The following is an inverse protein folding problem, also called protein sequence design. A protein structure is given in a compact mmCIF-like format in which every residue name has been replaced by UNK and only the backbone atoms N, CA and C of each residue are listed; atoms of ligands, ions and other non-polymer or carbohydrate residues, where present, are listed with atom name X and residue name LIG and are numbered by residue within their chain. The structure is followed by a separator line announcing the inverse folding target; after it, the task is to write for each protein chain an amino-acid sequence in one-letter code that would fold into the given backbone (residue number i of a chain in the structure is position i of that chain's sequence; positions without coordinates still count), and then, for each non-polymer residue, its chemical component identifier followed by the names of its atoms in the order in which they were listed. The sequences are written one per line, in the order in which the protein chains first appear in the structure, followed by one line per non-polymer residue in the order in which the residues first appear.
data_IF_677344652494
#
_entry.id   IF_677344652494
#
_cell.length_a   1.000
_cell.length_b   1.000
_cell.length_c   1.000
_cell.angle_alpha   90.00
_cell.angle_beta   90.00
_cell.angle_gamma   90.00
#
_symmetry.space_group_name_H-M   'P 1'
#
loop_
_entity.id
_entity.type
_entity.pdbx_description
1 polymer ?
#
# COMPACT_ATOMS: atom_id res chain seq x y z
N UNK A 1 17.46 -80.38 0.82
CA UNK A 1 15.99 -79.09 0.82
C UNK A 1 17.15 -78.32 1.77
N UNK A 2 17.50 -76.71 0.90
CA UNK A 2 18.39 -75.66 1.24
C UNK A 2 17.95 -74.71 1.14
N UNK A 3 16.74 -73.62 1.94
CA UNK A 3 16.21 -73.03 2.31
C UNK A 3 17.02 -71.60 1.70
N UNK A 4 16.46 -71.10 0.10
CA UNK A 4 17.54 -69.49 -0.17
C UNK A 4 16.56 -68.86 0.54
N UNK A 5 17.30 -67.87 1.06
CA UNK A 5 16.77 -66.54 1.81
C UNK A 5 16.94 -65.27 0.89
N UNK A 6 15.65 -64.62 0.65
CA UNK A 6 16.11 -63.13 -0.34
C UNK A 6 16.46 -62.37 0.56
N UNK A 7 16.99 -61.63 0.62
CA UNK A 7 17.83 -60.21 0.89
C UNK A 7 17.18 -58.95 0.42
N UNK A 8 16.13 -58.28 1.09
CA UNK A 8 15.29 -57.15 0.44
C UNK A 8 16.39 -55.60 0.48
N UNK A 9 17.04 -55.72 -0.80
CA UNK A 9 17.69 -54.30 -0.45
C UNK A 9 16.81 -53.05 -0.59
N UNK A 10 16.23 -52.07 0.77
CA UNK A 10 15.31 -51.00 0.78
C UNK A 10 16.63 -49.94 0.62
N UNK A 11 16.42 -49.57 -0.93
CA UNK A 11 16.89 -48.17 -1.65
C UNK A 11 16.22 -46.70 -1.13
N UNK A 12 16.87 -46.30 0.00
CA UNK A 12 16.03 -44.82 0.21
C UNK A 12 16.10 -43.62 -0.54
N UNK A 13 15.61 -43.05 -1.06
CA UNK A 13 15.61 -42.15 -2.52
C UNK A 13 15.25 -40.32 -1.08
N UNK A 14 16.56 -40.15 -0.92
CA UNK A 14 16.28 -38.69 -0.11
C UNK A 14 15.58 -37.62 -1.11
N UNK A 15 14.73 -37.00 -1.32
CA UNK A 15 14.20 -36.20 -1.88
C UNK A 15 14.91 -35.32 -1.43
N UNK A 16 15.43 -34.12 -2.17
CA UNK A 16 16.28 -32.38 -1.19
C UNK A 16 14.90 -31.94 -0.98
N UNK A 17 15.11 -31.30 0.30
CA UNK A 17 14.20 -30.51 0.89
C UNK A 17 14.37 -28.84 0.27
N UNK A 18 13.07 -28.67 -0.59
CA UNK A 18 13.54 -27.15 -1.21
C UNK A 18 13.32 -26.34 0.28
N UNK A 19 14.23 -25.67 0.45
CA UNK A 19 13.97 -24.53 1.61
C UNK A 19 13.41 -23.40 0.83
N UNK A 20 11.83 -23.04 0.68
CA UNK A 20 11.55 -21.66 0.70
C UNK A 20 12.04 -20.70 0.95
N UNK A 21 13.13 -19.69 0.58
CA UNK A 21 13.39 -18.64 1.40
C UNK A 21 12.70 -17.80 1.68
N UNK A 22 12.09 -18.24 3.66
CA UNK A 22 11.22 -17.33 3.78
C UNK A 22 12.05 -16.16 4.58
N UNK A 23 12.19 -14.83 3.99
CA UNK A 23 12.50 -14.14 4.69
C UNK A 23 13.48 -12.32 3.60
N UNK A 24 13.13 -12.54 2.31
CA UNK A 24 13.60 -11.73 1.75
C UNK A 24 12.61 -11.13 1.24
N UNK A 25 11.62 -10.26 1.93
CA UNK A 25 10.69 -8.77 1.12
C UNK A 25 11.70 -8.56 0.79
N UNK A 26 11.90 -8.14 -0.76
CA UNK A 26 12.81 -7.03 -0.78
C UNK A 26 12.54 -5.62 -0.97
N UNK A 27 12.91 -4.85 0.03
CA UNK A 27 12.99 -3.33 0.45
C UNK A 27 13.07 -2.94 -1.40
N UNK A 28 12.31 -3.40 -2.12
CA UNK A 28 12.71 -2.71 -3.76
C UNK A 28 12.47 -0.53 -2.85
N UNK A 29 13.62 -0.36 -2.51
CA UNK A 29 13.51 1.04 -3.09
C UNK A 29 12.52 2.53 -3.84
N UNK A 30 11.77 2.08 -3.11
CA UNK A 30 10.34 2.33 -4.38
C UNK A 30 10.47 4.01 -4.95
N UNK A 31 11.78 3.77 -6.59
CA UNK A 31 11.71 4.70 -7.25
C UNK A 31 10.33 5.09 -8.07
N UNK A 32 10.46 6.31 -7.55
CA UNK A 32 9.32 7.10 -8.13
C UNK A 32 9.03 8.21 -9.59
N UNK A 33 8.59 8.08 -10.38
CA UNK A 33 8.87 8.64 -11.99
C UNK A 33 8.80 10.04 -11.51
N UNK A 34 7.65 10.34 -10.37
CA UNK A 34 7.44 11.60 -10.37
C UNK A 34 8.14 11.87 -9.48
N UNK A 35 8.77 12.74 -8.37
CA UNK A 35 9.08 13.62 -7.32
C UNK A 35 10.02 12.60 -6.65
N UNK A 36 11.08 12.83 -6.73
CA UNK A 36 11.70 10.79 -6.57
C UNK A 36 11.95 11.24 -4.69
N UNK A 37 12.20 12.25 -4.09
CA UNK A 37 11.69 12.69 -2.75
C UNK A 37 10.48 12.27 -1.91
N UNK A 38 9.79 11.89 -3.04
CA UNK A 38 8.01 12.28 -2.01
C UNK A 38 8.33 11.10 -0.94
N UNK A 39 7.19 11.40 0.31
CA UNK A 39 7.37 10.48 1.43
C UNK A 39 7.07 9.46 0.84
N UNK A 40 7.64 8.19 1.09
CA UNK A 40 7.16 6.82 1.42
C UNK A 40 6.16 6.49 2.11
N UNK A 41 5.13 5.55 1.65
CA UNK A 41 4.14 5.69 2.55
C UNK A 41 4.72 4.52 4.21
N UNK A 42 4.35 5.02 4.95
CA UNK A 42 4.06 3.44 6.45
C UNK A 42 4.32 2.26 5.86
N UNK A 43 5.01 1.41 6.11
CA UNK A 43 5.19 -0.02 5.91
C UNK A 43 3.93 -0.93 6.24
N UNK A 44 3.53 -0.24 7.69
CA UNK A 44 2.30 -0.29 8.22
C UNK A 44 1.43 -0.84 7.48
N UNK A 45 1.39 0.23 6.80
CA UNK A 45 -0.05 0.47 6.38
C UNK A 45 -0.97 -0.73 4.91
N UNK A 46 0.35 -1.08 4.73
CA UNK A 46 0.05 -2.40 3.76
C UNK A 46 0.76 -3.49 4.62
N UNK A 47 1.18 -3.67 5.85
CA UNK A 47 0.96 -4.94 6.04
C UNK A 47 -0.29 -4.85 7.21
N UNK A 48 -1.36 -4.10 7.72
CA UNK A 48 -2.12 -4.00 8.23
C UNK A 48 -2.72 -5.60 8.15
N UNK A 49 -2.75 -6.46 9.53
CA UNK A 49 -3.92 -8.19 9.55
C UNK A 49 -5.13 -7.52 8.65
N UNK A 50 -5.37 -9.11 7.70
CA UNK A 50 -6.31 -9.23 6.37
C UNK A 50 -8.12 -8.51 7.05
N UNK A 51 -7.96 -8.55 8.84
CA UNK A 51 -9.21 -7.55 9.27
C UNK A 51 -9.28 -6.24 9.21
N UNK A 52 -7.92 -5.86 9.29
CA UNK A 52 -7.63 -4.40 9.55
C UNK A 52 -7.15 -3.33 7.98
N UNK A 53 -7.09 -4.64 6.97
CA UNK A 53 -6.42 -3.77 6.04
C UNK A 53 -7.28 -3.02 5.19
N UNK A 54 -8.44 -3.12 5.38
CA UNK A 54 -9.47 -1.44 5.16
C UNK A 54 -9.44 -0.62 5.71
N UNK A 55 -8.84 -0.35 7.05
CA UNK A 55 -8.04 0.46 7.18
C UNK A 55 -6.74 1.48 6.74
N UNK A 56 -6.46 1.02 6.07
CA UNK A 56 -4.99 1.00 4.98
C UNK A 56 -5.35 1.46 3.72
N UNK A 57 -6.62 0.94 3.56
CA UNK A 57 -6.93 1.38 2.22
C UNK A 57 -8.34 2.73 2.65
N UNK A 58 -8.59 3.13 3.72
CA UNK A 58 -9.10 4.38 4.09
C UNK A 58 -7.76 5.66 4.14
N UNK A 59 -7.04 5.18 4.85
CA UNK A 59 -5.71 6.38 5.03
C UNK A 59 -5.09 6.53 3.27
N UNK A 60 -5.06 5.29 3.00
CA UNK A 60 -4.49 5.85 1.14
C UNK A 60 -5.52 6.74 0.25
N UNK A 61 -6.80 6.42 0.67
CA UNK A 61 -8.18 7.32 -0.24
C UNK A 61 -7.75 9.19 0.51
N UNK A 62 -7.98 8.88 1.93
CA UNK A 62 -7.51 10.18 2.82
C UNK A 62 -6.67 10.79 1.84
N UNK A 63 -5.13 10.24 1.78
CA UNK A 63 -3.90 11.01 1.39
C UNK A 63 -3.96 11.38 -0.36
N UNK A 64 -5.12 10.64 -0.99
CA UNK A 64 -5.11 11.20 -2.45
C UNK A 64 -5.78 12.54 -2.37
N UNK A 65 -7.12 12.14 -1.28
CA UNK A 65 -8.38 13.37 -1.42
C UNK A 65 -7.53 14.67 -1.48
N UNK A 66 -6.67 14.53 -0.03
CA UNK A 66 -5.39 15.39 0.23
C UNK A 66 -4.59 16.15 -0.60
N UNK A 67 -4.05 15.26 -1.09
CA UNK A 67 -3.35 15.53 -2.42
C UNK A 67 -3.81 16.17 -2.92
N UNK A 68 -5.16 15.87 -4.11
CA UNK A 68 -5.49 17.42 -4.50
C UNK A 68 -6.23 18.19 -4.16
N UNK A 69 -6.62 18.14 -2.95
CA UNK A 69 -7.07 19.38 -2.19
C UNK A 69 -5.87 20.34 -2.20
N UNK A 70 -4.61 19.98 -1.80
CA UNK A 70 -3.58 20.77 -1.80
C UNK A 70 -2.93 21.72 -2.68
N UNK A 71 -3.25 20.81 -4.24
CA UNK A 71 -2.56 21.35 -5.34
C UNK A 71 -3.41 22.64 -5.74
N UNK A 72 -5.15 22.29 -5.58
CA UNK A 72 -5.56 23.24 -5.92
C UNK A 72 -6.24 24.17 -5.17
N UNK A 73 -6.24 24.39 -4.01
CA UNK A 73 -5.54 25.24 -2.70
C UNK A 73 -4.41 25.94 -2.91
N UNK A 74 -3.33 25.80 -3.60
CA UNK A 74 -2.12 26.53 -3.56
C UNK A 74 -1.85 26.87 -5.05
N UNK A 75 -3.15 26.55 -5.74
CA UNK A 75 -2.65 26.96 -7.32
C UNK A 75 -1.55 26.80 -7.70
N UNK A 76 -0.78 25.44 -7.82
CA UNK A 76 0.11 24.75 -7.83
C UNK A 76 0.61 23.57 -7.86
N UNK A 77 1.65 23.00 -7.83
CA UNK A 77 1.70 21.18 -8.04
C UNK A 77 3.46 21.31 -7.79
N UNK A 78 3.67 21.70 -6.53
CA UNK A 78 5.43 21.48 -6.65
C UNK A 78 4.83 19.93 -5.44
N UNK A 79 6.06 19.54 -5.62
CA UNK A 79 6.23 18.23 -4.96
C UNK A 79 6.04 17.78 -3.36
N UNK A 80 5.81 19.13 -2.65
CA UNK A 80 5.94 19.64 -0.98
C UNK A 80 4.13 19.35 -1.40
N UNK A 81 3.69 20.34 -1.99
CA UNK A 81 2.38 20.49 -2.12
C UNK A 81 1.43 19.34 -2.69
N UNK A 82 1.70 18.56 -3.89
CA UNK A 82 1.59 17.26 -4.46
C UNK A 82 1.33 15.91 -3.49
N UNK A 83 2.58 15.67 -2.74
CA UNK A 83 3.12 14.41 -1.92
C UNK A 83 3.01 15.15 -0.61
N UNK A 84 2.06 15.63 0.47
CA UNK A 84 2.32 15.70 1.46
C UNK A 84 2.84 13.95 2.38
N UNK A 85 3.09 14.92 3.52
CA UNK A 85 3.69 13.89 4.57
C UNK A 85 2.04 12.94 4.53
N UNK A 86 2.44 11.80 5.15
CA UNK A 86 1.28 10.41 5.47
C UNK A 86 0.97 10.92 7.00
N UNK A 87 1.33 11.75 8.17
CA UNK A 87 0.97 11.91 9.04
C UNK A 87 -0.26 12.46 8.99
N UNK A 88 -0.58 13.47 7.79
CA UNK A 88 -1.74 14.31 7.88
C UNK A 88 -2.92 13.59 7.53
N UNK A 89 -2.82 11.99 6.96
CA UNK A 89 -3.56 11.46 6.34
C UNK A 89 -4.10 10.38 8.03
N UNK A 90 -2.95 9.95 8.13
CA UNK A 90 -3.28 9.12 9.29
C UNK A 90 -3.94 9.75 10.41
N UNK A 91 -3.77 11.19 10.96
CA UNK A 91 -4.30 11.68 11.98
C UNK A 91 -5.77 11.93 11.47
N UNK A 92 -5.90 12.34 10.28
CA UNK A 92 -7.60 12.44 9.51
C UNK A 92 -8.34 11.48 10.00
N UNK A 93 -7.25 10.23 9.35
CA UNK A 93 -8.06 8.61 9.52
C UNK A 93 -8.59 8.45 11.26
N UNK A 94 -7.50 8.48 11.73
CA UNK A 94 -7.60 8.42 13.47
C UNK A 94 -8.52 8.91 14.50
N UNK A 95 -8.78 10.63 14.01
CA UNK A 95 -9.85 11.01 14.75
C UNK A 95 -10.62 10.83 13.99
N UNK A 96 -11.55 10.44 12.98
CA UNK A 96 -12.80 10.22 12.57
C UNK A 96 -13.02 9.27 12.20
N UNK A 97 -12.74 8.26 12.30
CA UNK A 97 -12.77 6.58 11.74
C UNK A 97 -11.71 5.84 12.79
N UNK A 98 -11.27 5.88 13.98
CA UNK A 98 -10.39 5.32 14.74
C UNK A 98 -12.05 4.29 15.55
N UNK A 99 -12.03 3.24 15.16
CA UNK A 99 -13.20 2.60 15.87
C UNK A 99 -14.11 2.24 15.03
N UNK A 100 -13.97 3.26 13.85
CA UNK A 100 -15.62 2.72 13.01
C UNK A 100 -16.12 0.81 12.84
N UNK A 101 -17.02 0.05 12.62
CA UNK A 101 -17.24 -0.16 11.73
C UNK A 101 -16.83 -0.59 10.67
N UNK A 102 -16.99 -1.94 10.07
CA UNK A 102 -16.86 -2.08 8.35
C UNK A 102 -17.55 -1.65 7.70
N UNK A 103 -18.65 -0.42 7.46
CA UNK A 103 -19.86 -0.09 6.86
C UNK A 103 -19.24 1.20 6.58
N UNK A 104 -18.71 1.86 8.07
CA UNK A 104 -18.49 3.51 8.44
C UNK A 104 -17.07 3.30 7.33
N UNK A 105 -16.18 2.67 7.58
CA UNK A 105 -14.96 2.61 6.79
C UNK A 105 -15.35 2.67 5.73
N UNK A 106 -16.46 1.91 4.94
CA UNK A 106 -16.25 1.95 3.61
C UNK A 106 -17.38 3.35 3.03
N UNK A 107 -18.06 3.74 3.53
CA UNK A 107 -18.57 4.79 3.47
C UNK A 107 -17.80 6.09 3.16
N UNK A 108 -17.05 6.27 4.63
CA UNK A 108 -15.62 7.27 4.54
C UNK A 108 -14.94 7.09 3.42
N UNK A 109 -14.27 5.64 3.07
CA UNK A 109 -13.52 5.55 1.55
C UNK A 109 -14.15 5.93 0.40
N UNK A 110 -15.50 6.07 0.47
CA UNK A 110 -16.06 5.93 -0.87
C UNK A 110 -16.64 7.73 -0.97
N UNK A 111 -16.13 8.22 0.16
CA UNK A 111 -16.74 9.87 0.24
C UNK A 111 -15.39 10.45 -0.08
N UNK A 112 -14.59 9.83 0.18
CA UNK A 112 -12.59 10.69 -0.09
C UNK A 112 -12.82 10.31 -1.38
N UNK A 113 -13.07 8.95 -2.27
CA UNK A 113 -12.57 8.77 -3.20
C UNK A 113 -13.85 9.34 -3.97
N UNK A 114 -14.74 9.88 -3.91
CA UNK A 114 -15.43 10.99 -4.68
C UNK A 114 -14.89 12.03 -4.90
N UNK A 115 -14.43 12.61 -3.62
CA UNK A 115 -14.00 14.18 -3.31
C UNK A 115 -12.55 14.00 -4.32
N UNK A 116 -11.70 13.11 -3.90
CA UNK A 116 -10.60 12.97 -5.05
C UNK A 116 -10.86 12.96 -6.60
N UNK A 117 -11.99 12.19 -6.64
CA UNK A 117 -12.10 12.41 -8.67
C UNK A 117 -13.04 13.41 -8.70
N UNK A 118 -13.44 14.52 -7.93
CA UNK A 118 -14.30 15.26 -8.24
C UNK A 118 -13.07 16.77 -8.35
N UNK A 119 -11.82 16.56 -7.71
CA UNK A 119 -10.46 17.20 -7.73
C UNK A 119 -9.47 16.82 -8.85
N UNK A 120 -9.72 15.96 -9.78
CA UNK A 120 -8.62 15.17 -10.13
C UNK A 120 -8.52 15.99 -11.18
N UNK A 121 -9.39 16.45 -12.14
CA UNK A 121 -9.03 17.12 -13.61
C UNK A 121 -8.46 18.31 -13.12
N UNK A 122 -9.23 19.44 -12.14
CA UNK A 122 -8.10 20.64 -11.32
C UNK A 122 -7.16 20.14 -11.19
N UNK A 123 -6.75 19.29 -10.03
CA UNK A 123 -4.91 19.33 -10.14
C UNK A 123 -4.07 18.93 -10.94
N UNK A 124 -4.87 17.99 -11.65
CA UNK A 124 -4.13 17.25 -13.28
C UNK A 124 -3.75 18.61 -14.17
N UNK A 125 -4.64 20.23 -14.15
CA UNK A 125 -4.05 20.59 -15.13
C UNK A 125 -2.70 21.77 -14.63
N UNK A 126 -2.96 21.70 -13.46
CA UNK A 126 -1.80 22.09 -12.60
C UNK A 126 -0.48 21.50 -11.89
N UNK A 127 -0.69 20.07 -12.17
CA UNK A 127 0.36 19.07 -12.05
C UNK A 127 1.32 18.69 -13.19
N UNK A 128 0.34 18.55 -14.60
CA UNK A 128 0.99 19.04 -16.24
C UNK A 128 1.73 19.73 -16.43
N UNK A 129 1.44 21.15 -16.17
CA UNK A 129 2.02 22.22 -16.44
C UNK A 129 2.84 22.92 -15.52
N UNK A 130 3.32 21.90 -14.20
CA UNK A 130 4.31 21.85 -13.55
C UNK A 130 5.40 20.67 -13.36
N UNK A 131 5.20 19.79 -14.29
CA UNK A 131 5.63 18.61 -15.05
C UNK A 131 5.42 17.64 -13.87
N UNK A 132 4.50 17.43 -12.95
CA UNK A 132 4.74 16.46 -11.85
C UNK A 132 3.09 16.00 -11.21
N UNK A 133 2.85 15.37 -12.71
CA UNK A 133 1.31 14.37 -12.76
C UNK A 133 1.81 13.05 -12.68
#
# INVERSE_FOLDING_TARGET
MKKLTPILVTAIVMAPTLTSPQGLVPTTNQEFDVCQERPQQPDWIDNLPSRDAFRGAVIQMIYRAESYRRVIEAGGCSCETRFPDWDISIQLFNDNYLGSDRNGLRDARNEYRAQANEMRDAAKVLCEEAGNW
#
